data_IF_998231235881
#
_entry.id   IF_998231235881
#
_cell.length_a   1.000
_cell.length_b   1.000
_cell.length_c   1.000
_cell.angle_alpha   90.00
_cell.angle_beta   90.00
_cell.angle_gamma   90.00
#
_symmetry.space_group_name_H-M   'P 1'
#
loop_
_entity.id
_entity.type
_entity.pdbx_description
1 polymer ?
#
# COMPACT_ATOMS: atom_id res chain seq x y z
N UNK A 1 -4.50 -33.50 3.61
CA UNK A 1 -4.10 -33.38 4.46
C UNK A 1 -2.99 -32.32 4.29
N UNK A 2 -3.19 -31.08 4.95
CA UNK A 2 -2.04 -30.13 5.91
C UNK A 2 -2.10 -30.34 7.03
N UNK A 3 -0.97 -31.61 7.74
CA UNK A 3 -0.50 -31.96 9.07
C UNK A 3 -0.32 -30.68 9.35
N UNK A 4 -0.75 -29.81 10.24
CA UNK A 4 -1.01 -28.80 11.28
C UNK A 4 -2.20 -27.92 12.23
N UNK A 5 -1.62 -27.25 12.56
CA UNK A 5 -3.33 -26.04 13.48
C UNK A 5 -3.07 -25.21 12.37
N UNK A 6 -4.35 -24.50 13.07
CA UNK A 6 -5.00 -23.30 11.46
C UNK A 6 -4.23 -22.55 11.55
N UNK A 7 -3.62 -21.89 12.36
CA UNK A 7 -2.61 -21.17 12.08
C UNK A 7 -1.19 -21.28 11.18
N UNK A 8 -1.06 -22.48 11.06
CA UNK A 8 -0.01 -23.21 10.44
C UNK A 8 -0.58 -23.32 8.81
N UNK A 9 -1.56 -23.99 8.64
CA UNK A 9 -2.17 -23.67 7.38
C UNK A 9 -2.48 -22.67 6.85
N UNK A 10 -3.17 -21.17 7.81
CA UNK A 10 -2.76 -19.91 6.94
C UNK A 10 -1.69 -19.46 6.30
N UNK A 11 -0.63 -20.12 6.79
CA UNK A 11 0.73 -19.37 6.55
C UNK A 11 1.29 -20.25 5.30
N UNK A 12 0.65 -21.62 4.83
CA UNK A 12 0.59 -22.04 3.91
C UNK A 12 0.25 -21.33 2.50
N UNK A 13 -0.83 -20.75 2.75
CA UNK A 13 -1.62 -19.52 1.98
C UNK A 13 -0.59 -18.12 1.84
N UNK A 14 0.38 -17.61 2.26
CA UNK A 14 1.57 -17.18 2.38
C UNK A 14 2.53 -17.88 1.49
N UNK A 15 2.90 -18.93 1.93
CA UNK A 15 4.24 -19.67 1.61
C UNK A 15 3.48 -19.60 0.21
N UNK A 16 2.57 -20.60 -0.51
CA UNK A 16 2.12 -20.41 -1.86
C UNK A 16 2.70 -19.36 -2.66
N UNK A 17 2.09 -18.05 -1.93
CA UNK A 17 2.20 -16.53 -3.02
C UNK A 17 4.07 -16.46 -3.39
N UNK A 18 4.63 -16.67 -1.96
CA UNK A 18 6.29 -16.75 -2.08
C UNK A 18 7.37 -17.73 -2.84
N UNK A 19 7.08 -18.54 -2.91
CA UNK A 19 7.22 -19.53 -3.80
C UNK A 19 6.37 -20.04 -4.79
N UNK A 20 5.42 -19.26 -5.65
CA UNK A 20 4.88 -19.24 -6.68
C UNK A 20 3.97 -20.76 -6.85
N UNK A 21 3.87 -21.08 -5.76
CA UNK A 21 3.25 -22.45 -6.07
C UNK A 21 1.75 -21.91 -6.26
N UNK A 22 1.26 -22.20 -7.61
CA UNK A 22 0.24 -21.96 -7.81
C UNK A 22 -0.36 -23.12 -7.69
N UNK A 23 -0.27 -24.69 -7.99
CA UNK A 23 -0.86 -25.30 -7.67
C UNK A 23 -1.80 -25.64 -5.69
N UNK A 24 -0.71 -25.49 -5.29
CA UNK A 24 -0.82 -25.17 -3.85
C UNK A 24 -1.98 -23.88 -3.67
N UNK A 25 -1.78 -23.14 -3.93
CA UNK A 25 -2.69 -21.69 -4.21
C UNK A 25 -3.96 -22.21 -4.54
N UNK A 26 -3.99 -22.65 -5.73
CA UNK A 26 -5.38 -23.48 -6.36
C UNK A 26 -5.64 -24.42 -4.99
N UNK A 27 -5.25 -25.16 -4.62
CA UNK A 27 -5.75 -26.18 -3.51
C UNK A 27 -6.46 -25.39 -2.61
N UNK A 28 -5.42 -24.58 -2.42
CA UNK A 28 -6.25 -23.68 -0.97
C UNK A 28 -7.35 -22.53 -0.99
N UNK A 29 -7.54 -21.72 -2.49
CA UNK A 29 -8.57 -21.21 -2.53
C UNK A 29 -9.65 -22.03 -3.47
N UNK A 30 -9.97 -23.07 -3.92
CA UNK A 30 -10.50 -23.38 -4.94
C UNK A 30 -11.64 -24.54 -3.82
N UNK A 31 -10.78 -25.68 -2.91
CA UNK A 31 -11.11 -26.62 -2.72
C UNK A 31 -11.92 -26.88 -0.92
N UNK A 32 -13.05 -26.97 -1.02
CA UNK A 32 -14.01 -26.36 -0.23
C UNK A 32 -13.49 -27.47 1.12
N UNK A 33 -13.23 -28.68 1.23
CA UNK A 33 -12.71 -29.43 1.64
C UNK A 33 -11.52 -28.76 2.36
N UNK A 34 -10.84 -28.25 2.15
CA UNK A 34 -9.37 -27.37 2.90
C UNK A 34 -9.94 -26.14 3.34
N UNK A 35 -11.02 -25.66 3.19
CA UNK A 35 -11.74 -24.43 3.66
C UNK A 35 -12.37 -24.62 5.63
N UNK A 36 -12.27 -25.92 5.74
CA UNK A 36 -12.29 -26.07 7.12
C UNK A 36 -10.74 -26.79 7.84
N UNK A 37 -10.06 -25.96 7.21
CA UNK A 37 -8.07 -26.23 7.59
C UNK A 37 -8.00 -25.02 7.97
N UNK A 38 -8.51 -23.48 7.44
CA UNK A 38 -7.89 -22.36 7.67
C UNK A 38 -9.02 -21.38 7.57
N UNK A 39 -8.78 -20.37 8.68
CA UNK A 39 -9.47 -19.36 9.56
C UNK A 39 -9.31 -17.79 8.47
N UNK A 40 -8.20 -17.46 8.19
CA UNK A 40 -8.31 -16.56 7.00
C UNK A 40 -7.67 -17.02 5.52
N UNK A 41 -8.13 -15.79 4.39
CA UNK A 41 -7.01 -15.54 3.75
C UNK A 41 -5.77 -14.63 4.01
N UNK A 42 -5.93 -13.54 4.95
CA UNK A 42 -5.48 -12.45 5.39
C UNK A 42 -4.20 -12.65 6.44
N UNK A 43 -4.24 -13.81 6.86
CA UNK A 43 -3.10 -13.67 8.16
C UNK A 43 -1.77 -13.32 7.80
N UNK A 44 -1.38 -12.63 8.83
CA UNK A 44 -0.10 -12.40 8.58
C UNK A 44 1.23 -13.11 8.78
N UNK A 45 1.79 -12.56 8.21
CA UNK A 45 3.37 -13.45 8.84
C UNK A 45 3.60 -13.84 10.00
N UNK A 46 3.84 -12.65 10.65
CA UNK A 46 4.35 -13.26 12.27
C UNK A 46 3.62 -11.44 12.52
N UNK A 47 3.87 -11.36 14.15
CA UNK A 47 3.86 -10.13 14.65
C UNK A 47 4.79 -9.34 14.52
N UNK A 48 5.97 -9.50 13.81
CA UNK A 48 6.44 -8.35 13.72
C UNK A 48 6.44 -7.97 12.20
N UNK A 49 5.79 -8.97 11.15
CA UNK A 49 6.08 -8.82 9.92
C UNK A 49 4.50 -9.04 9.74
N UNK A 50 3.87 -7.92 9.24
CA UNK A 50 2.21 -7.63 9.44
C UNK A 50 1.97 -7.74 7.37
N UNK A 51 2.67 -8.28 7.12
CA UNK A 51 2.37 -8.83 5.62
C UNK A 51 1.62 -10.12 5.29
N UNK A 52 0.08 -10.07 4.72
CA UNK A 52 -0.12 -11.06 4.15
C UNK A 52 0.19 -12.04 3.16
N UNK A 53 -0.56 -12.91 2.81
CA UNK A 53 -0.21 -13.38 0.94
C UNK A 53 -0.57 -11.95 -0.13
N UNK A 54 -1.99 -11.29 0.22
CA UNK A 54 -2.17 -10.56 -0.55
C UNK A 54 -1.14 -9.39 -0.57
N UNK A 55 -0.44 -8.81 0.40
CA UNK A 55 0.46 -7.65 0.41
C UNK A 55 1.82 -8.28 -0.55
N UNK A 56 1.81 -9.66 -0.93
CA UNK A 56 2.96 -10.39 -1.09
C UNK A 56 3.06 -10.22 -2.74
N UNK A 57 1.59 -10.85 -2.92
CA UNK A 57 1.01 -10.62 -4.38
C UNK A 57 1.26 -9.50 -4.93
N UNK A 58 0.66 -8.58 -4.18
CA UNK A 58 0.78 -7.03 -4.62
C UNK A 58 1.99 -6.13 -4.94
N UNK A 59 3.09 -6.72 -3.41
CA UNK A 59 4.05 -6.38 -4.28
C UNK A 59 5.40 -7.46 -5.02
N UNK A 60 4.87 -8.11 -5.95
CA UNK A 60 5.53 -8.82 -6.79
C UNK A 60 4.62 -8.96 -8.02
N UNK A 61 3.58 -7.98 -7.86
CA UNK A 61 2.99 -7.61 -9.18
C UNK A 61 2.33 -8.78 -9.68
N UNK A 62 1.86 -10.23 -8.85
CA UNK A 62 1.46 -11.34 -9.46
C UNK A 62 -0.35 -11.59 -9.90
N UNK A 63 -0.64 -10.82 -10.64
CA UNK A 63 -2.17 -10.83 -11.06
C UNK A 63 -2.77 -11.95 -10.78
N UNK A 64 -2.01 -13.51 -11.16
CA UNK A 64 -2.92 -14.57 -11.21
C UNK A 64 -2.53 -15.33 -9.61
N UNK A 65 -1.63 -14.70 -8.52
CA UNK A 65 -2.53 -14.89 -6.64
C UNK A 65 -3.15 -14.20 -6.30
N UNK A 66 -2.96 -12.97 -6.87
CA UNK A 66 -4.12 -12.10 -6.48
C UNK A 66 -5.30 -12.24 -6.77
N UNK A 67 -5.88 -12.73 -7.85
CA UNK A 67 -6.94 -13.14 -9.04
C UNK A 67 -7.83 -13.91 -7.30
N UNK A 68 -6.62 -14.97 -7.57
CA UNK A 68 -7.28 -16.45 -7.36
C UNK A 68 -7.53 -16.10 -5.44
N UNK A 69 -6.65 -15.39 -4.62
CA UNK A 69 -6.82 -14.93 -3.29
C UNK A 69 -8.54 -13.94 -3.11
N UNK A 70 -8.03 -12.47 -3.89
CA UNK A 70 -9.49 -12.15 -3.94
C UNK A 70 -11.01 -12.82 -4.77
N UNK A 71 -10.67 -13.61 -5.40
CA UNK A 71 -12.40 -14.88 -6.04
C UNK A 71 -12.40 -15.41 -4.68
N UNK A 72 -11.71 -15.92 -3.56
CA UNK A 72 -11.54 -16.73 -2.33
C UNK A 72 -12.21 -15.74 -1.42
N UNK A 73 -11.87 -14.85 -1.26
CA UNK A 73 -12.19 -13.72 -0.40
C UNK A 73 -14.25 -13.15 -0.90
N UNK A 74 -14.20 -13.49 -1.96
CA UNK A 74 -15.73 -12.83 -2.52
C UNK A 74 -16.63 -14.33 -2.42
N UNK A 75 -15.78 -15.67 -2.78
CA UNK A 75 -17.19 -16.70 -2.64
C UNK A 75 -16.79 -17.63 -1.40
N UNK A 76 -15.78 -17.36 -0.81
CA UNK A 76 -15.73 -18.60 0.33
C UNK A 76 -16.52 -18.12 1.75
N UNK A 77 -17.66 -18.81 1.79
CA UNK A 77 -18.52 -18.43 3.34
C UNK A 77 -17.42 -18.69 4.74
N UNK A 78 -17.72 -17.12 5.48
CA UNK A 78 -16.85 -16.87 6.49
C UNK A 78 -17.49 -18.62 7.27
N UNK A 79 -18.37 -19.11 7.15
CA UNK A 79 -18.86 -20.45 8.01
C UNK A 79 -18.20 -21.63 7.65
N UNK A 80 -17.94 -21.49 6.59
CA UNK A 80 -16.80 -22.78 5.01
C UNK A 80 -15.11 -22.66 6.33
N UNK A 81 -14.99 -21.65 6.77
CA UNK A 81 -13.44 -21.59 7.31
C UNK A 81 -13.96 -22.25 9.12
N UNK A 82 -12.54 -22.20 9.15
CA UNK A 82 -12.18 -22.63 10.88
C UNK A 82 -12.61 -21.58 11.52
N UNK A 83 -13.27 -21.62 12.67
CA UNK A 83 -12.45 -20.94 14.00
C UNK A 83 -11.21 -20.32 13.98
N UNK A 84 -10.46 -18.91 14.15
CA UNK A 84 -9.49 -18.86 14.73
C UNK A 84 -9.06 -19.32 16.01
N UNK A 85 -8.09 -19.50 15.94
CA UNK A 85 -7.54 -20.50 17.53
C UNK A 85 -7.75 -19.44 18.51
N UNK A 86 -8.24 -19.65 19.63
CA UNK A 86 -8.25 -18.77 20.74
C UNK A 86 -7.02 -18.75 21.59
N UNK A 87 -6.87 -17.78 21.86
CA UNK A 87 -5.65 -17.07 22.92
C UNK A 87 -6.00 -18.03 23.87
N UNK A 88 -5.39 -18.70 24.84
CA UNK A 88 -5.65 -19.02 25.87
C UNK A 88 -5.12 -18.33 27.27
N UNK A 89 -3.95 -17.51 26.80
CA UNK A 89 -3.24 -16.44 27.79
C UNK A 89 -3.63 -14.70 26.87
N UNK A 90 -4.85 -14.51 26.83
CA UNK A 90 -4.82 -13.01 26.24
C UNK A 90 -3.75 -11.86 26.54
N UNK A 91 -3.89 -12.01 27.88
CA UNK A 91 -2.76 -10.39 28.38
C UNK A 91 -2.43 -11.14 29.68
N UNK A 92 -1.08 -10.41 29.75
CA UNK A 92 -0.76 -10.79 31.38
C UNK A 92 -0.16 -8.87 31.77
N UNK A 93 -1.20 -9.25 33.18
CA UNK A 93 -0.21 -8.06 33.70
C UNK A 93 0.71 -7.69 34.59
N UNK A 94 1.61 -6.60 33.96
CA UNK A 94 2.81 -6.53 34.89
C UNK A 94 2.87 -5.91 36.06
N UNK A 95 1.42 -5.81 36.32
CA UNK A 95 1.56 -4.51 38.01
C UNK A 95 1.60 -3.17 37.02
N UNK A 96 0.84 -1.92 38.36
CA UNK A 96 1.27 -0.63 38.17
C UNK A 96 1.80 -0.14 38.86
N UNK A 97 2.50 1.32 38.87
CA UNK A 97 3.27 1.69 39.71
C UNK A 97 2.15 2.48 40.33
N UNK A 98 2.06 2.12 42.23
CA UNK A 98 1.35 2.69 43.36
C UNK A 98 1.30 4.32 43.78
N UNK A 99 2.07 5.27 42.46
CA UNK A 99 2.36 6.50 43.32
C UNK A 99 1.22 7.58 42.74
N UNK A 100 0.15 8.04 43.41
CA UNK A 100 -0.46 8.97 43.47
C UNK A 100 -0.06 10.22 43.59
N UNK A 101 1.43 10.68 43.52
CA UNK A 101 2.19 11.33 43.57
C UNK A 101 3.45 11.86 43.39
N UNK A 102 3.69 11.45 42.12
CA UNK A 102 4.49 11.37 41.37
C UNK A 102 4.51 11.32 39.76
N UNK A 103 4.41 12.70 38.79
CA UNK A 103 4.05 13.35 37.93
C UNK A 103 5.13 13.27 36.90
N UNK A 104 6.03 12.37 37.01
CA UNK A 104 6.47 12.24 35.82
C UNK A 104 6.54 10.89 34.55
N UNK A 105 6.72 10.55 33.36
CA UNK A 105 6.27 9.59 32.36
C UNK A 105 7.21 8.93 33.51
N UNK A 106 6.78 7.26 33.46
CA UNK A 106 7.66 6.43 33.92
C UNK A 106 7.40 5.70 33.19
N UNK A 107 8.28 4.64 32.77
CA UNK A 107 7.72 3.05 31.77
C UNK A 107 7.18 2.47 32.02
N UNK A 108 6.61 2.02 31.59
CA UNK A 108 5.75 0.56 31.57
C UNK A 108 6.56 -0.04 32.04
N UNK A 109 5.92 -0.97 33.41
CA UNK A 109 6.72 -2.47 34.17
C UNK A 109 6.60 -3.44 32.75
N UNK A 110 7.34 -4.24 33.09
CA UNK A 110 7.42 -5.42 32.00
C UNK A 110 7.49 -6.52 32.53
N UNK A 111 6.99 -7.95 31.80
CA UNK A 111 7.29 -8.92 32.49
C UNK A 111 8.55 -9.48 33.31
N UNK A 112 9.39 -9.17 32.41
CA UNK A 112 10.76 -9.42 32.35
C UNK A 112 11.92 -8.09 33.23
N UNK A 113 12.71 -8.39 33.60
CA UNK A 113 13.93 -7.04 33.99
C UNK A 113 14.49 -6.66 32.40
N UNK A 114 14.97 -5.51 32.95
CA UNK A 114 15.74 -4.81 31.87
C UNK A 114 15.30 -4.57 30.33
N UNK A 115 13.67 -3.87 30.43
CA UNK A 115 13.34 -3.55 29.42
C UNK A 115 13.08 -4.59 28.04
N UNK A 116 13.33 -6.24 28.17
CA UNK A 116 12.94 -7.00 27.50
C UNK A 116 11.24 -7.31 27.52
N UNK A 117 11.24 -8.01 26.55
CA UNK A 117 9.51 -8.31 26.49
C UNK A 117 9.43 -9.53 27.44
N UNK A 118 10.30 -10.55 27.46
CA UNK A 118 9.46 -11.59 28.25
C UNK A 118 8.21 -12.10 27.80
N UNK A 119 7.50 -12.64 28.58
CA UNK A 119 6.56 -13.69 28.42
C UNK A 119 5.19 -12.89 27.47
N UNK A 120 5.50 -11.39 27.41
CA UNK A 120 5.21 -10.24 26.95
C UNK A 120 4.35 -10.66 25.05
N UNK A 121 5.85 -11.29 24.64
CA UNK A 121 6.32 -11.97 23.55
C UNK A 121 5.38 -12.46 23.15
N UNK A 122 4.54 -13.73 23.73
CA UNK A 122 3.64 -14.44 23.57
C UNK A 122 2.52 -13.92 22.84
N UNK A 123 2.22 -12.85 23.10
CA UNK A 123 0.60 -12.45 23.23
C UNK A 123 0.25 -11.13 21.43
N UNK A 124 1.77 -11.12 21.33
CA UNK A 124 1.81 -10.36 20.23
C UNK A 124 1.33 -11.07 18.60
N UNK A 125 0.84 -12.38 18.51
CA UNK A 125 0.41 -12.61 17.55
C UNK A 125 -1.09 -13.13 18.00
N UNK A 126 -1.89 -12.69 19.54
CA UNK A 126 -3.12 -13.05 19.89
C UNK A 126 -4.32 -12.70 18.69
N UNK A 127 -3.68 -11.11 17.94
CA UNK A 127 -4.99 -10.37 17.16
C UNK A 127 -5.01 -11.14 15.36
N UNK A 128 -4.14 -11.63 15.50
CA UNK A 128 -3.24 -12.37 14.01
C UNK A 128 -4.64 -13.54 13.87
N UNK A 129 -4.93 -13.69 12.40
CA UNK A 129 -6.38 -13.93 11.74
C UNK A 129 -7.69 -13.53 12.17
N UNK A 130 -7.43 -12.54 13.21
CA UNK A 130 -8.60 -11.66 13.37
C UNK A 130 -9.41 -11.31 11.85
N UNK A 131 -8.87 -10.66 11.61
CA UNK A 131 -9.05 -10.03 9.74
C UNK A 131 -9.49 -11.22 9.00
N UNK A 132 -11.11 -10.97 8.78
CA UNK A 132 -11.56 -11.78 8.04
C UNK A 132 -11.45 -11.79 6.33
N UNK A 133 -11.53 -10.35 5.76
CA UNK A 133 -11.73 -9.62 4.65
C UNK A 133 -10.00 -9.16 4.75
N UNK A 134 -10.02 -9.40 3.32
CA UNK A 134 -8.85 -8.65 2.73
C UNK A 134 -9.07 -7.12 2.39
N UNK A 135 -8.06 -6.55 2.92
CA UNK A 135 -7.77 -5.07 2.60
C UNK A 135 -6.61 -5.34 1.45
N UNK A 136 -7.38 -4.06 0.87
CA UNK A 136 -6.57 -3.98 -0.81
C UNK A 136 -6.10 -2.79 -0.61
N UNK A 137 -6.15 -2.06 0.55
CA UNK A 137 -5.40 -0.83 0.58
C UNK A 137 -4.07 -0.30 0.63
N UNK A 138 -3.07 -1.79 0.68
CA UNK A 138 -2.01 -2.06 0.44
C UNK A 138 -1.39 -1.94 -1.07
N UNK A 139 -2.38 -1.77 -1.56
CA UNK A 139 -2.16 -1.57 -2.87
C UNK A 139 -1.37 0.09 -3.27
N UNK A 140 -1.94 0.95 -2.60
CA UNK A 140 -1.50 2.40 -2.76
C UNK A 140 -0.16 2.68 -2.01
N UNK A 141 0.54 1.27 -0.89
CA UNK A 141 1.91 1.66 -0.65
C UNK A 141 2.72 0.86 -1.12
N UNK A 142 2.45 0.48 -2.60
CA UNK A 142 3.74 -1.13 -2.69
C UNK A 142 4.29 -0.23 -4.28
N UNK A 143 5.28 0.36 -3.89
CA UNK A 143 6.22 0.63 -4.90
C UNK A 143 6.15 0.22 -6.61
N UNK A 144 5.47 -1.53 -6.91
CA UNK A 144 5.43 -2.04 -7.89
C UNK A 144 4.30 -2.54 -8.60
N UNK A 145 3.03 -2.46 -7.94
CA UNK A 145 1.75 -2.76 -8.22
C UNK A 145 1.37 -2.27 -9.78
N UNK A 146 1.03 -2.48 -10.28
CA UNK A 146 0.95 -1.85 -11.42
C UNK A 146 -0.89 -1.63 -11.77
N UNK A 147 -0.99 -0.89 -13.20
CA UNK A 147 -2.81 -0.50 -13.42
C UNK A 147 -3.72 -1.59 -13.28
N UNK A 148 -3.24 -3.13 -13.97
CA UNK A 148 -3.89 -4.44 -14.19
C UNK A 148 -3.67 -4.32 -12.59
N UNK A 149 -2.81 -4.76 -11.76
CA UNK A 149 -3.37 -4.96 -10.58
C UNK A 149 -4.36 -4.05 -9.81
N UNK A 150 -4.91 -2.52 -9.82
CA UNK A 150 -5.67 -1.54 -9.69
C UNK A 150 -6.84 -2.10 -10.06
N UNK A 151 -6.83 -2.38 -11.38
CA UNK A 151 -8.03 -3.37 -12.21
C UNK A 151 -8.48 -4.16 -11.74
N UNK A 152 -7.71 -5.48 -11.09
CA UNK A 152 -8.44 -6.41 -10.36
C UNK A 152 -8.78 -6.40 -9.05
N UNK A 153 -8.50 -5.26 -8.59
CA UNK A 153 -8.74 -5.17 -6.84
C UNK A 153 -10.21 -4.40 -7.11
N UNK A 154 -9.84 -3.44 -7.67
CA UNK A 154 -11.12 -2.26 -7.90
C UNK A 154 -11.71 -2.22 -9.51
N UNK A 155 -12.42 -3.36 -9.80
CA UNK A 155 -12.66 -3.93 -10.90
C UNK A 155 -14.02 -3.04 -11.29
N UNK A 156 -15.20 -2.32 -10.25
CA UNK A 156 -15.88 -1.41 -10.88
C UNK A 156 -15.71 0.24 -10.93
N UNK A 157 -14.35 0.49 -10.12
CA UNK A 157 -13.60 1.93 -10.63
C UNK A 157 -13.94 2.79 -8.74
N UNK A 158 -14.57 2.00 -7.61
CA UNK A 158 -14.94 2.56 -6.70
C UNK A 158 -13.63 3.56 -6.15
N UNK A 159 -12.40 3.04 -6.25
CA UNK A 159 -11.45 3.75 -5.61
C UNK A 159 -11.19 4.91 -6.24
N UNK A 160 -12.07 5.89 -7.11
CA UNK A 160 -12.12 6.84 -7.85
C UNK A 160 -13.17 7.84 -6.83
N UNK A 161 -14.02 7.07 -5.64
CA UNK A 161 -14.97 7.91 -4.75
C UNK A 161 -14.39 8.17 -3.62
N UNK A 162 -15.01 9.04 -2.86
CA UNK A 162 -15.08 9.11 -1.59
C UNK A 162 -13.82 9.42 -0.83
N UNK A 163 -13.67 9.76 0.34
CA UNK A 163 -12.58 10.48 1.25
C UNK A 163 -11.53 10.02 1.44
N UNK A 164 -11.07 8.76 0.84
CA UNK A 164 -9.52 7.94 0.98
C UNK A 164 -8.78 8.46 -0.39
N UNK A 165 -9.70 8.80 -1.75
CA UNK A 165 -8.78 8.95 -2.74
C UNK A 165 -7.68 10.04 -2.34
N UNK A 166 -8.16 10.96 -1.63
CA UNK A 166 -7.05 12.10 -1.29
C UNK A 166 -5.59 11.26 -0.71
N UNK A 167 -5.73 10.83 0.73
CA UNK A 167 -4.85 9.83 1.13
C UNK A 167 -4.23 8.94 0.25
N UNK A 168 -5.13 7.93 -0.53
CA UNK A 168 -4.13 7.17 -1.60
C UNK A 168 -3.67 7.21 -2.72
N UNK A 169 -3.97 8.70 -3.52
CA UNK A 169 -2.96 8.95 -4.36
C UNK A 169 -1.74 9.78 -3.54
N UNK A 170 -1.83 10.06 -2.29
CA UNK A 170 -0.24 10.43 -1.77
C UNK A 170 0.38 9.52 -1.50
N UNK A 171 -0.19 8.47 -1.00
CA UNK A 171 0.54 7.08 -0.45
C UNK A 171 1.36 6.45 -1.43
N UNK A 172 0.34 6.66 -2.63
CA UNK A 172 0.96 5.68 -3.86
C UNK A 172 2.12 6.74 -4.70
N UNK A 173 2.51 7.87 -4.28
CA UNK A 173 3.17 8.90 -4.82
C UNK A 173 4.07 8.95 -4.34
N UNK A 174 3.99 9.21 -2.60
CA UNK A 174 5.25 8.36 -1.33
C UNK A 174 5.76 7.30 -1.75
N UNK A 175 5.51 6.42 -2.23
CA UNK A 175 6.26 5.05 -2.43
C UNK A 175 6.92 5.39 -3.89
N UNK A 176 6.70 5.89 -4.08
CA UNK A 176 7.86 6.34 -5.95
C UNK A 176 7.28 5.51 -7.05
N UNK A 177 5.31 4.74 -7.02
CA UNK A 177 4.76 4.11 -7.85
C UNK A 177 4.31 4.94 -8.94
N UNK A 178 5.26 5.83 -9.82
CA UNK A 178 5.10 6.75 -10.60
C UNK A 178 4.04 6.71 -11.92
N UNK A 179 4.16 5.26 -12.46
CA UNK A 179 3.25 4.49 -13.22
C UNK A 179 2.11 4.29 -13.24
N UNK A 180 1.75 4.01 -11.86
CA UNK A 180 0.31 4.03 -11.20
C UNK A 180 -0.28 5.06 -10.97
N UNK A 181 0.54 6.16 -10.54
CA UNK A 181 0.15 7.38 -9.43
C UNK A 181 -0.41 8.47 -11.25
N UNK A 182 -0.06 8.05 -12.30
CA UNK A 182 -0.12 8.94 -13.71
C UNK A 182 -1.04 8.05 -13.79
N UNK A 183 -1.48 6.95 -14.21
CA UNK A 183 -2.69 6.94 -14.76
C UNK A 183 -4.00 7.50 -13.45
N UNK A 184 -3.85 6.99 -12.57
CA UNK A 184 -4.65 7.29 -11.44
C UNK A 184 -5.04 8.97 -11.52
N UNK A 185 -4.20 9.70 -11.11
CA UNK A 185 -4.31 11.57 -11.32
C UNK A 185 -5.02 11.49 -13.02
N UNK A 186 -4.53 11.01 -13.73
CA UNK A 186 -4.72 10.99 -15.36
C UNK A 186 -6.96 10.83 -15.12
N UNK A 187 -7.05 10.08 -14.54
CA UNK A 187 -8.52 9.65 -14.13
C UNK A 187 -9.08 10.60 -13.64
N UNK A 188 -8.46 10.92 -12.19
CA UNK A 188 -8.76 11.95 -11.74
C UNK A 188 -9.18 13.47 -12.22
N UNK A 189 -8.21 13.76 -13.26
CA UNK A 189 -8.07 15.02 -14.14
C UNK A 189 -9.59 14.68 -14.71
N UNK A 190 -9.65 14.06 -15.52
CA UNK A 190 -10.81 13.63 -16.54
C UNK A 190 -11.82 13.71 -15.72
N UNK A 191 -12.10 12.78 -14.24
CA UNK A 191 -13.58 12.65 -13.46
C UNK A 191 -13.81 14.00 -13.25
N UNK A 192 -13.26 15.01 -13.32
CA UNK A 192 -13.32 16.44 -13.06
C UNK A 192 -12.83 16.16 -10.93
N UNK A 193 -13.35 17.73 -10.80
CA UNK A 193 -13.78 17.68 -8.94
C UNK A 193 -12.35 17.35 -8.17
N UNK A 194 -11.10 17.08 -8.78
CA UNK A 194 -10.15 16.71 -7.69
C UNK A 194 -9.09 17.89 -7.57
N UNK A 195 -9.37 18.91 -8.58
CA UNK A 195 -8.14 20.41 -9.17
C UNK A 195 -6.61 19.90 -9.16
N UNK A 196 -6.92 18.19 -10.02
CA UNK A 196 -5.82 18.13 -11.25
C UNK A 196 -5.86 18.71 -12.69
N UNK A 197 -4.88 18.94 -12.96
CA UNK A 197 -4.42 19.26 -14.53
C UNK A 197 -4.08 18.13 -15.66
N UNK A 198 -3.29 18.71 -16.42
CA UNK A 198 -2.97 17.72 -17.23
C UNK A 198 -1.22 17.79 -17.33
N UNK A 199 -0.51 18.62 -16.29
CA UNK A 199 0.75 18.88 -15.86
C UNK A 199 1.12 17.69 -14.96
N UNK A 200 0.15 17.47 -14.27
CA UNK A 200 -0.04 16.75 -12.90
C UNK A 200 0.82 15.28 -13.25
N UNK A 201 -0.10 14.80 -14.61
CA UNK A 201 0.26 13.02 -14.56
C UNK A 201 1.02 13.03 -15.98
N UNK A 202 1.35 14.19 -17.01
CA UNK A 202 2.21 14.62 -17.97
C UNK A 202 3.83 13.85 -17.36
N UNK A 203 4.00 14.98 -16.02
CA UNK A 203 5.35 14.77 -15.38
C UNK A 203 6.26 13.69 -15.07
N UNK A 204 5.18 12.48 -14.89
CA UNK A 204 5.12 11.49 -14.52
C UNK A 204 5.07 10.50 -16.04
N UNK A 205 5.32 10.99 -17.03
CA UNK A 205 5.11 9.37 -18.30
C UNK A 205 6.94 9.38 -18.26
N UNK A 206 6.82 8.22 -18.71
CA UNK A 206 8.44 7.28 -19.03
C UNK A 206 9.24 8.24 -19.56
N UNK A 207 9.34 9.13 -20.09
CA UNK A 207 9.87 10.04 -21.40
C UNK A 207 9.48 9.27 -22.66
N UNK A 208 9.84 10.31 -24.01
CA UNK A 208 9.79 9.63 -25.09
C UNK A 208 10.92 8.25 -25.07
N UNK A 209 10.29 6.86 -25.35
CA UNK A 209 11.00 6.25 -25.88
C UNK A 209 12.28 6.71 -26.81
N UNK A 210 13.28 6.14 -26.62
CA UNK A 210 14.90 6.64 -26.86
C UNK A 210 14.28 7.15 -28.25
N UNK A 211 14.68 8.14 -28.71
CA UNK A 211 14.84 9.07 -29.90
C UNK A 211 15.42 8.14 -31.02
N UNK A 212 14.62 7.50 -31.82
CA UNK A 212 15.06 6.55 -33.16
C UNK A 212 15.81 7.60 -33.89
N UNK A 213 17.25 7.08 -33.64
CA UNK A 213 18.06 8.13 -34.14
C UNK A 213 18.01 8.55 -35.88
N UNK A 214 17.63 9.86 -35.55
CA UNK A 214 17.07 11.04 -36.62
C UNK A 214 15.97 11.97 -36.86
N UNK A 215 14.72 11.22 -35.64
CA UNK A 215 13.91 12.29 -35.42
C UNK A 215 14.12 13.73 -34.52
N UNK A 216 13.26 14.57 -34.60
CA UNK A 216 13.74 15.62 -34.21
C UNK A 216 12.93 15.36 -32.62
N UNK A 217 13.39 15.33 -31.17
CA UNK A 217 12.99 14.61 -30.28
C UNK A 217 11.50 15.70 -29.50
N UNK A 218 10.71 15.03 -30.07
CA UNK A 218 9.22 15.68 -29.50
C UNK A 218 9.23 16.02 -28.07
N UNK A 219 8.59 17.41 -27.79
CA UNK A 219 9.03 18.16 -26.57
C UNK A 219 8.40 16.82 -25.37
N UNK A 220 9.10 17.06 -24.55
CA UNK A 220 9.29 16.72 -23.03
C UNK A 220 7.58 16.21 -23.07
N UNK A 221 7.60 18.20 -22.45
CA UNK A 221 6.15 18.38 -21.97
C UNK A 221 5.35 19.76 -22.87
N UNK A 222 3.95 19.25 -23.13
CA UNK A 222 3.21 20.32 -24.04
C UNK A 222 3.71 21.38 -23.49
N UNK A 223 3.65 22.65 -24.19
CA UNK A 223 3.20 23.96 -23.72
C UNK A 223 2.29 24.45 -22.94
N UNK A 224 2.97 25.33 -21.37
CA UNK A 224 2.03 25.65 -20.50
C UNK A 224 2.27 26.66 -19.86
N UNK A 225 1.07 27.34 -19.10
CA UNK A 225 1.47 28.24 -18.55
C UNK A 225 2.24 27.99 -16.71
N UNK A 226 3.48 29.26 -16.42
CA UNK A 226 3.36 29.19 -14.98
C UNK A 226 2.34 28.73 -14.08
N UNK A 227 1.23 29.54 -13.95
CA UNK A 227 0.08 29.03 -12.96
C UNK A 227 -0.75 27.25 -13.37
N UNK A 228 -0.13 26.46 -14.46
CA UNK A 228 -0.62 25.59 -14.24
C UNK A 228 0.67 24.79 -13.85
N UNK A 229 2.12 24.89 -13.63
CA UNK A 229 2.89 24.46 -12.73
C UNK A 229 2.88 24.21 -11.35
N UNK A 230 2.66 25.62 -10.92
CA UNK A 230 2.42 25.68 -9.76
C UNK A 230 0.64 25.42 -9.08
N UNK A 231 0.09 25.13 -10.08
CA UNK A 231 -1.17 24.09 -9.57
C UNK A 231 -1.10 23.36 -8.35
N UNK A 232 -1.88 23.49 -7.12
CA UNK A 232 -2.62 22.54 -6.33
C UNK A 232 -3.82 21.64 -6.66
N UNK A 233 -3.75 20.63 -6.15
CA UNK A 233 -4.90 19.54 -6.19
C UNK A 233 -5.87 19.88 -5.20
N UNK A 234 -6.85 19.72 -5.58
CA UNK A 234 -8.22 19.99 -3.99
C UNK A 234 -7.71 18.77 -3.04
N UNK A 235 -7.93 18.90 -1.66
CA UNK A 235 -7.58 18.08 -0.70
C UNK A 235 -6.14 17.50 -0.66
N UNK A 236 -5.57 16.99 -1.49
CA UNK A 236 -3.78 16.35 -1.55
C UNK A 236 -3.03 17.96 -1.39
N UNK A 237 -3.25 19.19 -1.66
CA UNK A 237 -2.25 20.09 -2.63
C UNK A 237 -1.04 19.53 -3.34
N UNK A 238 -1.16 18.90 -4.06
CA UNK A 238 -0.36 18.02 -4.81
C UNK A 238 0.10 19.43 -5.91
N UNK A 239 1.00 18.93 -6.24
CA UNK A 239 1.66 19.94 -7.45
C UNK A 239 2.36 19.08 -8.36
N UNK A 240 2.29 19.87 -9.62
CA UNK A 240 2.98 19.05 -10.55
C UNK A 240 4.91 18.48 -10.65
N UNK A 241 5.03 19.56 -9.44
CA UNK A 241 6.71 19.86 -8.91
C UNK A 241 6.70 18.56 -7.86
N UNK A 242 5.66 17.60 -7.41
CA UNK A 242 5.65 16.72 -6.12
C UNK A 242 6.05 15.71 -6.80
N UNK A 243 5.04 15.53 -8.06
CA UNK A 243 4.96 14.46 -8.98
C UNK A 243 5.90 14.16 -9.93
N UNK A 244 6.40 15.32 -10.31
CA UNK A 244 7.85 15.27 -11.34
C UNK A 244 9.37 14.92 -10.40
N UNK A 245 8.94 15.70 -8.86
CA UNK A 245 9.88 14.80 -8.17
C UNK A 245 10.22 12.88 -7.88
N UNK A 246 8.98 12.03 -8.30
CA UNK A 246 9.24 10.54 -8.21
C UNK A 246 9.42 10.38 -9.38
N UNK A 247 9.47 10.87 -10.70
CA UNK A 247 9.59 10.20 -12.04
C UNK A 247 11.22 10.04 -12.23
N UNK A 248 12.03 9.34 -12.00
CA UNK A 248 12.97 8.73 -12.95
C UNK A 248 13.89 9.66 -13.93
N UNK A 249 12.89 9.95 -14.24
CA UNK A 249 13.21 10.71 -15.36
C UNK A 249 13.67 12.99 -14.99
N UNK A 250 14.74 12.69 -14.27
CA UNK A 250 14.70 14.03 -13.81
C UNK A 250 14.75 15.08 -14.73
N UNK A 251 14.64 14.90 -16.42
CA UNK A 251 14.18 16.42 -17.36
C UNK A 251 12.88 16.79 -17.18
N UNK A 252 12.17 16.38 -16.67
CA UNK A 252 10.82 16.72 -15.98
C UNK A 252 10.30 17.87 -15.41
N UNK A 253 11.19 17.10 -14.27
CA UNK A 253 11.49 18.14 -12.83
C UNK A 253 12.38 19.52 -13.43
N UNK A 254 13.36 19.37 -14.10
CA UNK A 254 13.63 20.50 -14.60
C UNK A 254 12.92 21.32 -14.94
N UNK A 255 12.57 20.38 -16.00
CA UNK A 255 11.70 21.77 -17.11
C UNK A 255 10.74 22.10 -16.18
N UNK A 256 10.03 21.63 -15.43
CA UNK A 256 8.86 22.43 -14.06
C UNK A 256 10.02 23.22 -13.58
N UNK A 257 10.86 23.22 -12.86
CA UNK A 257 11.37 24.41 -11.53
C UNK A 257 12.28 25.42 -12.72
N UNK A 258 12.37 25.15 -13.78
CA UNK A 258 13.15 26.38 -14.53
C UNK A 258 11.70 27.12 -15.03
N UNK A 259 10.53 27.09 -14.72
CA UNK A 259 8.89 28.01 -14.37
C UNK A 259 8.48 28.11 -13.42
N UNK A 260 8.62 27.38 -12.35
CA UNK A 260 8.26 27.67 -11.46
C UNK A 260 8.77 28.74 -10.21
N UNK A 261 10.33 28.24 -10.62
CA UNK A 261 11.80 29.01 -9.37
C UNK A 261 11.73 28.30 -8.04
N UNK A 262 12.52 28.87 -7.44
CA UNK A 262 12.97 28.21 -6.07
C UNK A 262 11.75 28.66 -5.22
N UNK A 263 10.92 29.89 -5.18
CA UNK A 263 9.74 29.64 -4.52
C UNK A 263 9.01 28.37 -3.93
N UNK A 264 8.70 27.34 -5.14
CA UNK A 264 7.75 26.65 -5.15
C UNK A 264 8.58 25.19 -4.71
N UNK A 265 9.80 25.34 -3.74
CA UNK A 265 10.53 24.07 -3.34
C UNK A 265 10.54 23.56 -2.66
N UNK A 266 10.31 24.62 -1.72
CA UNK A 266 9.11 24.11 -0.24
C UNK A 266 7.88 24.04 0.25
N UNK A 267 6.79 24.17 -0.63
CA UNK A 267 5.74 24.12 -0.63
C UNK A 267 5.27 22.60 0.09
N UNK A 268 4.53 22.44 1.08
CA UNK A 268 3.87 21.01 1.40
C UNK A 268 2.84 20.50 0.55
N UNK A 269 2.62 19.47 0.52
CA UNK A 269 0.89 19.05 0.32
C UNK A 269 0.40 18.78 1.58
N UNK A 270 -0.77 18.82 1.89
CA UNK A 270 -1.57 18.53 2.80
C UNK A 270 -1.40 18.08 4.40
N UNK A 271 -0.47 16.75 3.78
CA UNK A 271 0.20 16.03 5.06
C UNK A 271 1.50 16.51 5.59
N UNK A 272 1.73 17.79 4.90
CA UNK A 272 3.41 18.48 5.33
C UNK A 272 4.41 18.16 4.50
N UNK A 273 4.54 17.09 3.13
CA UNK A 273 5.66 17.09 2.84
C UNK A 273 5.84 17.87 2.03
N UNK A 274 7.03 18.29 1.48
CA UNK A 274 7.73 18.98 0.53
C UNK A 274 8.40 17.77 -0.83
N UNK A 275 8.13 18.25 -2.11
CA UNK A 275 9.07 17.70 -3.21
C UNK A 275 10.12 16.89 -3.05
N UNK A 276 11.09 16.80 -1.81
CA UNK A 276 12.00 16.67 -1.20
C UNK A 276 12.29 15.61 -0.85
N UNK A 277 11.02 15.26 -0.03
CA UNK A 277 10.52 13.77 0.23
C UNK A 277 9.94 12.88 -0.52
N UNK A 278 9.30 13.83 -1.73
CA UNK A 278 8.75 12.83 -2.69
C UNK A 278 10.40 12.33 -3.80
N UNK A 279 11.35 13.02 -3.65
CA UNK A 279 12.17 12.57 -4.57
C UNK A 279 13.29 11.73 -3.73
N UNK A 280 13.09 11.54 -2.32
CA UNK A 280 13.68 10.31 -2.00
C UNK A 280 13.38 9.05 -1.29
N UNK A 281 12.36 8.65 -2.20
CA UNK A 281 12.01 7.28 -2.35
C UNK A 281 12.50 6.54 -3.67
#
# INVERSE_FOLDING_TARGET
>A
MIDGDVASANREVIRAVLTKDTTLLKLLTRTPKVYAELSTFDAQRSADVTRSALHYAIDNDDLAAAGLLKQASDKVEKQQLASAPEVALPSHSTGQHTSRYSDYNRRAINASRGGKEGNNALLEDANNGQQTSLSFDYLWKSPTASVEMLTLLYPTGEWTNGYAVSINVCRAARCGNFRLVRKVVETLEKNGGWGFNELHHKVLADGPDGAADGEEAAPLLPSFRAVSAIKQAYNTRLRPLHLAAINPNVKYLEALWAVAGDEFSAIKDDQGYEPIHYAAV
#
